data_IF_153603578464
#
_entry.id   IF_153603578464
#
_cell.length_a   1.000
_cell.length_b   1.000
_cell.length_c   1.000
_cell.angle_alpha   90.00
_cell.angle_beta   90.00
_cell.angle_gamma   90.00
#
_symmetry.space_group_name_H-M   'P 1'
#
loop_
_entity.id
_entity.type
_entity.pdbx_description
1 polymer ?
#
# COMPACT_ATOMS: atom_id res chain seq x y z
N UNK A 1 -36.85 -10.23 -14.43
CA UNK A 1 -35.40 -9.22 -15.03
C UNK A 1 -35.42 -7.84 -13.84
N UNK A 2 -34.54 -7.71 -13.19
CA UNK A 2 -34.24 -6.24 -12.80
C UNK A 2 -33.21 -5.21 -13.52
N UNK A 3 -34.08 -4.53 -14.43
CA UNK A 3 -33.17 -3.17 -14.98
C UNK A 3 -32.91 -2.55 -13.45
N UNK A 4 -31.52 -2.34 -13.21
CA UNK A 4 -30.64 -1.78 -12.49
C UNK A 4 -30.28 -0.01 -13.88
N UNK A 5 -31.70 0.72 -13.87
CA UNK A 5 -31.64 1.91 -14.09
C UNK A 5 -31.11 2.80 -13.34
N UNK A 6 -30.49 3.21 -12.80
CA UNK A 6 -29.59 4.30 -12.20
C UNK A 6 -28.25 4.83 -12.11
N UNK A 7 -27.11 3.56 -11.58
CA UNK A 7 -25.77 3.94 -11.88
C UNK A 7 -24.97 4.09 -12.70
N UNK A 8 -25.75 4.62 -14.26
CA UNK A 8 -24.54 4.70 -15.02
C UNK A 8 -24.59 6.49 -15.27
N UNK A 9 -24.24 7.08 -14.28
CA UNK A 9 -24.25 9.07 -14.34
C UNK A 9 -23.09 9.22 -13.23
N UNK A 10 -22.93 8.28 -12.58
CA UNK A 10 -21.79 8.79 -12.09
C UNK A 10 -20.84 7.80 -11.73
N UNK A 11 -19.98 7.18 -12.31
CA UNK A 11 -19.07 6.62 -12.71
C UNK A 11 -17.60 7.58 -12.60
N UNK A 12 -17.19 7.65 -10.79
CA UNK A 12 -15.22 7.99 -11.16
C UNK A 12 -14.28 6.54 -11.01
N UNK A 13 -13.65 7.13 -12.03
CA UNK A 13 -12.44 6.18 -12.39
C UNK A 13 -11.85 6.14 -10.97
N UNK A 14 -12.10 5.31 -10.22
CA UNK A 14 -10.91 4.89 -8.89
C UNK A 14 -9.42 4.98 -9.30
N UNK A 15 -8.72 5.08 -8.17
CA UNK A 15 -7.03 4.99 -8.53
C UNK A 15 -6.80 3.61 -7.55
N UNK A 16 -6.59 2.69 -8.22
CA UNK A 16 -5.89 1.10 -8.07
C UNK A 16 -4.67 1.16 -6.98
N UNK A 17 -5.05 0.93 -5.93
CA UNK A 17 -3.99 1.23 -4.71
C UNK A 17 -3.62 -0.35 -4.26
N UNK A 18 -2.86 -0.70 -3.41
CA UNK A 18 -2.43 -2.11 -2.98
C UNK A 18 -2.56 -1.87 -1.27
N UNK A 19 -2.16 -0.21 -0.87
CA UNK A 19 -3.12 0.11 0.33
C UNK A 19 -4.05 -0.54 1.04
N UNK A 20 -3.66 -1.51 2.27
CA UNK A 20 -4.23 -2.13 3.90
C UNK A 20 -4.62 -1.67 4.57
N UNK A 21 -4.94 0.24 4.33
CA UNK A 21 -4.51 1.21 5.55
C UNK A 21 -4.02 0.90 6.74
N UNK A 22 -2.61 0.67 7.04
CA UNK A 22 -1.51 0.73 7.70
C UNK A 22 -0.54 1.28 7.28
N UNK A 23 -0.21 2.31 8.38
CA UNK A 23 0.93 3.65 7.76
C UNK A 23 1.74 3.08 9.12
N UNK A 24 2.60 2.13 8.99
CA UNK A 24 3.81 1.86 9.56
C UNK A 24 5.18 1.56 8.68
N UNK A 25 6.16 2.63 8.80
CA UNK A 25 7.05 2.77 8.14
C UNK A 25 8.47 2.01 8.94
N UNK A 26 9.52 0.60 8.14
CA UNK A 26 10.21 -0.19 8.35
C UNK A 26 11.37 1.02 8.90
N UNK A 27 12.17 1.20 9.56
CA UNK A 27 13.10 2.60 9.93
C UNK A 27 14.30 2.09 8.83
N UNK A 28 14.63 1.19 8.62
CA UNK A 28 16.03 1.09 8.09
C UNK A 28 15.59 0.88 6.01
N UNK A 29 14.60 0.00 6.07
CA UNK A 29 14.33 -0.66 4.45
C UNK A 29 13.46 0.53 4.31
N UNK A 30 12.72 1.37 4.61
CA UNK A 30 12.03 2.86 4.64
C UNK A 30 10.79 2.47 3.63
N UNK A 31 10.40 1.54 4.11
CA UNK A 31 9.27 0.67 3.34
C UNK A 31 7.86 0.67 4.27
N UNK A 32 7.12 0.86 3.83
CA UNK A 32 5.96 0.69 4.39
C UNK A 32 5.20 -0.99 4.78
N UNK A 33 5.37 -1.07 6.36
CA UNK A 33 4.84 -2.78 6.56
C UNK A 33 3.83 -3.19 6.36
N UNK A 34 2.85 -2.44 5.82
CA UNK A 34 1.53 -2.90 5.20
C UNK A 34 1.66 -3.13 3.96
N UNK A 35 1.61 -2.14 3.17
CA UNK A 35 1.31 -2.20 1.83
C UNK A 35 2.86 -2.30 1.01
N UNK A 36 3.91 -2.75 1.70
CA UNK A 36 5.67 -2.61 0.94
C UNK A 36 5.73 -1.54 -0.10
N UNK A 37 5.09 -0.53 -0.05
CA UNK A 37 5.52 0.34 -0.68
C UNK A 37 6.51 1.31 -0.34
N UNK A 38 7.50 2.09 -0.46
CA UNK A 38 8.61 2.84 -0.45
C UNK A 38 7.97 4.40 -0.10
N UNK A 39 8.10 5.29 0.59
CA UNK A 39 7.62 6.57 0.93
C UNK A 39 7.56 7.57 -0.54
N UNK A 40 8.60 7.41 -1.34
CA UNK A 40 8.88 7.67 -2.36
C UNK A 40 7.65 7.22 -3.61
N UNK A 41 7.30 6.53 -3.03
CA UNK A 41 6.25 5.68 -4.40
C UNK A 41 5.04 5.92 -3.76
N UNK A 42 4.72 6.15 -2.28
CA UNK A 42 3.64 6.82 -1.95
C UNK A 42 3.14 7.99 -1.81
N UNK A 43 4.36 8.89 -2.08
CA UNK A 43 4.29 10.41 -2.39
C UNK A 43 4.48 10.49 -3.72
N UNK A 44 4.57 9.95 -4.89
CA UNK A 44 4.67 9.92 -6.70
C UNK A 44 3.11 9.08 -6.97
N UNK A 45 2.59 8.14 -5.78
CA UNK A 45 1.08 7.33 -6.77
C UNK A 45 0.55 7.60 -7.05
N UNK A 46 -0.07 8.70 -7.49
CA UNK A 46 -1.21 9.83 -7.67
C UNK A 46 -0.92 10.30 -8.84
N UNK A 47 0.63 10.54 -9.54
CA UNK A 47 1.35 10.61 -10.71
C UNK A 47 1.92 9.87 -11.64
N UNK A 48 2.05 8.69 -10.97
CA UNK A 48 2.36 6.92 -11.74
C UNK A 48 1.27 7.00 -12.68
N UNK A 49 1.53 6.23 -13.94
CA UNK A 49 0.61 5.87 -14.65
C UNK A 49 0.05 4.56 -14.78
N UNK A 50 -1.29 3.76 -14.89
CA UNK A 50 -1.55 2.85 -14.63
C UNK A 50 -0.89 1.48 -14.72
N UNK A 51 -0.02 1.46 -15.84
CA UNK A 51 0.59 0.32 -16.23
C UNK A 51 2.02 0.90 -15.48
N UNK A 52 2.91 1.14 -14.80
CA UNK A 52 3.25 1.51 -13.53
C UNK A 52 2.64 0.89 -12.43
N UNK A 53 1.93 1.41 -12.10
CA UNK A 53 1.06 1.27 -10.75
C UNK A 53 1.25 -0.44 -10.62
N UNK A 54 0.85 -0.91 -11.53
CA UNK A 54 0.12 -2.61 -12.48
C UNK A 54 1.62 -3.02 -12.11
N UNK A 55 3.01 -2.59 -12.79
CA UNK A 55 3.86 -2.94 -12.31
C UNK A 55 4.41 -3.20 -11.21
N UNK A 56 4.34 -1.98 -10.61
CA UNK A 56 4.82 -1.57 -8.85
C UNK A 56 4.17 -3.09 -7.91
N UNK A 57 2.83 -2.91 -7.86
CA UNK A 57 1.85 -4.43 -7.59
C UNK A 57 2.42 -5.23 -7.97
N UNK A 58 2.80 -5.76 -8.98
CA UNK A 58 3.40 -7.11 -8.96
C UNK A 58 4.89 -7.09 -7.99
N UNK A 59 5.61 -6.52 -8.43
CA UNK A 59 6.85 -6.27 -7.22
C UNK A 59 6.77 -6.15 -5.99
N UNK A 60 5.60 -5.39 -5.13
CA UNK A 60 5.51 -5.77 -3.77
C UNK A 60 5.54 -6.64 -3.04
N UNK A 61 4.46 -7.96 -3.44
CA UNK A 61 4.85 -8.80 -2.31
C UNK A 61 6.40 -9.61 -2.26
N UNK A 62 7.38 -9.29 -3.15
CA UNK A 62 8.65 -9.89 -3.75
C UNK A 62 9.18 -8.94 -2.15
N UNK A 63 8.94 -7.69 -1.75
CA UNK A 63 9.64 -7.13 -0.64
C UNK A 63 9.00 -7.56 0.72
N UNK A 64 8.16 -8.17 0.85
CA UNK A 64 8.08 -8.81 2.47
C UNK A 64 9.10 -9.45 2.75
N UNK A 65 9.95 -9.93 2.49
CA UNK A 65 10.75 -10.76 3.02
C UNK A 65 11.74 -9.39 4.04
N UNK A 66 11.67 -8.40 2.87
CA UNK A 66 12.85 -7.59 4.02
C UNK A 66 12.54 -7.34 5.23
N UNK A 67 11.11 -7.27 5.34
CA UNK A 67 10.63 -6.32 6.13
C UNK A 67 10.22 -7.72 7.45
N UNK A 68 10.68 -8.91 7.26
CA UNK A 68 10.37 -9.94 8.27
C UNK A 68 10.58 -10.32 9.88
N UNK A 69 11.44 -9.53 10.13
CA UNK A 69 11.77 -8.85 11.27
C UNK A 69 11.02 -7.98 12.55
N UNK A 70 9.63 -8.74 12.82
CA UNK A 70 8.92 -8.07 13.71
C UNK A 70 9.60 -7.19 14.72
N UNK A 71 9.40 -5.76 14.75
CA UNK A 71 9.42 -5.02 15.84
C UNK A 71 9.02 -5.40 16.95
N UNK A 72 9.25 -5.94 18.06
CA UNK A 72 8.76 -6.34 19.26
C UNK A 72 7.56 -5.29 19.33
N UNK A 73 6.36 -5.77 20.38
CA UNK A 73 5.59 -4.77 20.19
C UNK A 73 5.38 -3.75 21.44
N UNK A 74 4.89 -3.25 22.32
CA UNK A 74 4.81 -2.27 23.26
C UNK A 74 6.15 -3.08 24.22
N UNK A 75 6.04 -3.84 24.22
CA UNK A 75 6.87 -4.68 25.65
C UNK A 75 8.67 -4.25 25.31
N UNK A 76 9.04 -3.83 23.86
CA UNK A 76 10.52 -3.50 23.92
C UNK A 76 10.50 -2.38 23.99
N UNK A 77 10.11 -1.66 24.57
CA UNK A 77 10.58 -0.04 25.14
C UNK A 77 11.08 -0.64 26.65
N UNK A 78 12.64 -0.86 26.57
CA UNK A 78 13.41 -1.46 27.66
C UNK A 78 13.35 -0.46 28.59
N UNK A 79 12.57 -0.42 30.21
CA UNK A 79 12.22 -0.49 31.22
C UNK A 79 14.02 0.11 31.49
N UNK A 80 14.04 1.85 31.54
CA UNK A 80 15.06 2.75 32.54
C UNK A 80 14.32 3.05 33.83
#
# INVERSE_FOLDING_TARGET
>A
MKEKTGNRLWNRDEIDSPCIKICAIHPTERICVGCYRSIEEVAEWSKLSPEQRSTLMKDLPGRAHRIQKRRGGRRSRTLV
#
